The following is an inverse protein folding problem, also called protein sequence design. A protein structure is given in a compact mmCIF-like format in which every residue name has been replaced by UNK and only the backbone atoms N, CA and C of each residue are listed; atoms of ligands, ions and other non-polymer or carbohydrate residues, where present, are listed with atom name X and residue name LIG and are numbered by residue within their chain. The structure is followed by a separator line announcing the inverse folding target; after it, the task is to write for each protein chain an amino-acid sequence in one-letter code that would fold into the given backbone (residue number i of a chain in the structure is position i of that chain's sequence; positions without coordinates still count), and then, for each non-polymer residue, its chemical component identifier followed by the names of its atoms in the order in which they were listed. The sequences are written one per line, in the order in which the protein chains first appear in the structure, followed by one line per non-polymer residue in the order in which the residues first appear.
data_IF_754788553900
#
_entry.id   IF_754788553900
#
_cell.length_a   1.000
_cell.length_b   1.000
_cell.length_c   1.000
_cell.angle_alpha   90.00
_cell.angle_beta   90.00
_cell.angle_gamma   90.00
#
_symmetry.space_group_name_H-M   'P 1'
#
loop_
_entity.id
_entity.type
_entity.pdbx_description
1 polymer ?
#
# COMPACT_ATOMS: atom_id res chain seq x y z
N UNK A 1 37.07 6.66 16.02
CA UNK A 1 37.00 5.70 15.63
C UNK A 1 36.44 4.84 17.00
N UNK A 2 35.43 3.73 16.89
CA UNK A 2 34.86 3.17 17.83
C UNK A 2 35.14 1.68 17.45
N UNK A 3 35.58 1.01 17.66
CA UNK A 3 34.95 -0.61 18.20
C UNK A 3 33.70 -0.70 18.85
N UNK A 4 32.08 -0.87 18.27
CA UNK A 4 30.85 -1.23 19.38
C UNK A 4 30.16 -2.59 18.66
N UNK A 5 29.89 -2.61 19.73
CA UNK A 5 28.31 -3.97 19.81
C UNK A 5 27.53 -3.83 19.61
N UNK A 6 27.00 -4.60 18.52
CA UNK A 6 25.43 -4.79 17.86
C UNK A 6 25.07 -5.97 18.84
N UNK A 7 23.83 -5.85 19.32
CA UNK A 7 23.12 -7.24 20.12
C UNK A 7 22.01 -6.46 19.32
N UNK A 8 21.59 -7.64 18.44
CA UNK A 8 20.07 -7.92 17.76
C UNK A 8 19.52 -9.05 18.39
N UNK A 9 18.19 -8.60 19.14
CA UNK A 9 17.32 -9.33 19.73
C UNK A 9 16.06 -9.92 19.32
N UNK A 10 15.81 -11.22 18.50
CA UNK A 10 13.88 -11.43 18.14
C UNK A 10 13.43 -11.34 19.70
N UNK A 11 12.29 -11.09 20.09
CA UNK A 11 11.28 -11.23 21.15
C UNK A 11 9.97 -11.74 20.62
N UNK A 12 9.89 -12.42 21.00
CA UNK A 12 7.86 -13.15 21.08
C UNK A 12 6.97 -12.89 22.50
N UNK A 13 6.66 -11.43 22.77
CA UNK A 13 6.27 -10.81 23.77
C UNK A 13 7.35 -10.48 24.49
N UNK A 14 7.03 -11.18 25.92
CA UNK A 14 8.81 -11.12 26.57
C UNK A 14 9.50 -11.80 26.62
N UNK A 15 9.58 -13.09 25.81
CA UNK A 15 10.44 -14.34 25.48
C UNK A 15 11.73 -13.60 24.72
N UNK A 16 12.44 -13.81 24.80
CA UNK A 16 13.94 -13.49 24.20
C UNK A 16 13.78 -15.06 23.49
N UNK A 17 13.56 -15.17 22.18
CA UNK A 17 13.53 -16.24 21.14
C UNK A 17 15.04 -16.82 19.96
N UNK A 18 15.68 -15.32 20.00
CA UNK A 18 17.00 -15.61 19.48
C UNK A 18 17.75 -14.13 19.96
N UNK A 19 19.43 -14.44 19.89
CA UNK A 19 19.94 -13.49 19.90
C UNK A 19 21.21 -13.45 19.10
N UNK A 20 21.84 -12.27 18.55
CA UNK A 20 23.11 -12.25 17.78
C UNK A 20 24.20 -11.27 18.21
N UNK A 21 24.99 -11.52 18.36
CA UNK A 21 25.89 -10.21 18.75
C UNK A 21 26.95 -10.14 17.92
N UNK A 22 27.24 -8.86 17.70
CA UNK A 22 28.43 -8.65 16.26
C UNK A 22 29.27 -7.09 16.61
N UNK A 23 30.65 -7.67 17.04
CA UNK A 23 31.62 -6.94 16.89
C UNK A 23 31.42 -5.65 15.39
N UNK A 24 31.54 -4.51 15.35
CA UNK A 24 31.77 -3.58 14.07
C UNK A 24 32.72 -2.45 14.41
N UNK A 25 33.35 -2.29 13.55
CA UNK A 25 34.17 -1.40 13.38
C UNK A 25 33.61 -0.47 12.07
N UNK A 26 33.22 0.67 12.87
CA UNK A 26 32.86 1.70 12.00
C UNK A 26 33.23 3.18 12.41
N UNK A 27 33.60 3.91 11.08
CA UNK A 27 33.93 5.46 11.37
C UNK A 27 33.10 5.88 11.08
N UNK A 28 33.14 7.67 11.59
CA UNK A 28 32.13 8.55 11.66
C UNK A 28 31.83 8.80 9.69
N UNK A 29 30.40 8.96 9.42
CA UNK A 29 29.74 8.86 8.37
C UNK A 29 29.64 7.70 7.53
N UNK A 30 30.26 6.53 8.23
CA UNK A 30 30.63 5.32 7.24
C UNK A 30 28.84 4.72 7.71
N UNK A 31 28.42 4.23 6.81
CA UNK A 31 27.19 3.38 6.46
C UNK A 31 26.88 1.82 6.41
N UNK A 32 27.43 0.68 7.29
CA UNK A 32 27.40 -0.85 7.04
C UNK A 32 26.15 -1.32 7.18
N UNK A 33 25.85 -2.06 6.07
CA UNK A 33 25.06 -3.15 6.74
C UNK A 33 25.28 -4.47 6.82
N UNK A 34 24.67 -4.81 7.92
CA UNK A 34 24.26 -6.03 8.63
C UNK A 34 23.29 -7.11 7.86
N UNK A 35 23.23 -8.04 7.83
CA UNK A 35 22.45 -9.50 7.98
C UNK A 35 22.17 -10.31 8.91
N UNK A 36 21.13 -10.08 9.71
CA UNK A 36 20.94 -11.19 10.59
C UNK A 36 19.71 -12.55 10.02
N UNK A 37 20.17 -13.55 10.82
CA UNK A 37 18.90 -14.35 10.16
C UNK A 37 18.45 -15.13 10.84
N UNK A 38 17.19 -15.04 11.23
CA UNK A 38 16.23 -15.62 11.77
C UNK A 38 14.71 -16.70 11.02
N UNK A 39 15.51 -17.92 11.78
CA UNK A 39 14.68 -19.47 11.48
C UNK A 39 13.36 -20.03 12.32
N UNK A 40 12.28 -19.70 12.37
CA UNK A 40 11.56 -19.68 12.96
C UNK A 40 11.40 -21.86 13.33
N UNK A 41 11.49 -22.17 14.19
CA UNK A 41 11.08 -23.57 14.18
C UNK A 41 9.49 -24.15 14.08
N UNK A 42 8.71 -23.04 14.17
CA UNK A 42 7.57 -23.53 13.92
C UNK A 42 7.10 -22.14 12.63
N UNK A 43 6.13 -22.27 11.98
CA UNK A 43 5.51 -21.71 11.08
C UNK A 43 3.93 -21.87 11.63
N UNK A 44 3.65 -21.49 12.51
CA UNK A 44 2.60 -20.96 13.51
C UNK A 44 2.48 -19.05 13.48
N UNK A 45 0.83 -18.88 13.17
CA UNK A 45 0.84 -17.49 13.66
C UNK A 45 2.21 -16.73 14.64
N UNK A 46 2.97 -15.82 14.37
CA UNK A 46 3.31 -15.26 15.32
C UNK A 46 3.75 -13.80 15.13
N UNK A 47 3.75 -12.79 15.77
CA UNK A 47 4.19 -11.67 15.71
C UNK A 47 5.36 -11.59 16.65
N UNK A 48 6.44 -10.88 15.90
CA UNK A 48 7.90 -10.77 16.74
C UNK A 48 8.30 -9.39 16.98
N UNK A 49 8.67 -8.86 17.65
CA UNK A 49 9.65 -7.49 18.25
C UNK A 49 11.17 -8.42 17.74
N UNK A 50 11.82 -7.28 16.98
CA UNK A 50 13.27 -7.34 17.06
C UNK A 50 13.77 -5.56 18.26
N UNK A 51 14.95 -5.95 18.97
CA UNK A 51 15.21 -4.89 19.42
C UNK A 51 16.69 -5.03 18.64
N UNK A 52 17.72 -4.00 18.40
CA UNK A 52 18.81 -3.40 18.06
C UNK A 52 19.75 -2.71 19.25
N UNK A 53 20.26 -3.01 19.88
CA UNK A 53 20.99 -2.44 20.93
C UNK A 53 22.64 -2.12 20.49
N UNK A 54 22.94 -1.04 20.16
CA UNK A 54 24.30 -0.17 19.88
C UNK A 54 25.28 -0.17 21.39
N UNK A 55 25.91 -0.65 21.69
CA UNK A 55 26.82 -1.01 23.03
C UNK A 55 28.28 -0.23 22.67
N UNK A 56 29.17 0.50 23.48
CA UNK A 56 30.48 0.45 23.22
C UNK A 56 30.74 -0.41 23.91
N UNK A 57 32.46 -0.79 23.92
CA UNK A 57 33.87 -1.93 24.36
C UNK A 57 33.07 -2.42 25.91
N UNK A 58 32.56 -0.95 26.75
CA UNK A 58 32.29 -0.82 28.33
C UNK A 58 30.89 -1.52 28.41
N UNK A 59 30.16 -1.71 27.30
CA UNK A 59 28.99 -2.28 27.53
C UNK A 59 27.91 -1.13 27.65
N UNK A 60 28.50 0.23 27.75
CA UNK A 60 27.33 1.37 28.05
C UNK A 60 26.89 1.84 26.43
N UNK A 61 25.37 1.63 26.81
CA UNK A 61 24.22 1.79 25.61
C UNK A 61 24.44 2.64 25.01
N UNK A 62 24.52 2.96 23.52
CA UNK A 62 24.68 4.33 22.55
C UNK A 62 23.56 4.45 21.86
N UNK A 63 22.88 3.70 21.32
CA UNK A 63 21.71 3.77 20.74
C UNK A 63 20.40 2.53 21.09
N UNK A 64 19.63 2.75 20.74
CA UNK A 64 18.41 1.71 20.46
C UNK A 64 17.73 2.01 19.67
N UNK A 65 17.28 0.38 18.49
CA UNK A 65 16.24 0.64 17.66
C UNK A 65 15.35 -0.79 17.51
N UNK A 66 14.07 -0.56 17.22
CA UNK A 66 13.10 -1.63 17.81
C UNK A 66 12.60 -1.59 16.19
N UNK A 67 11.57 -2.80 15.59
CA UNK A 67 11.11 -3.05 14.74
C UNK A 67 10.17 -4.33 15.11
N UNK A 68 9.58 -4.52 14.09
CA UNK A 68 8.61 -5.94 13.88
C UNK A 68 8.43 -6.86 12.88
N UNK A 69 8.20 -8.08 13.03
CA UNK A 69 7.88 -9.23 11.55
C UNK A 69 6.96 -10.18 12.22
N UNK A 70 5.96 -10.15 11.01
CA UNK A 70 5.44 -11.60 11.21
C UNK A 70 5.51 -12.74 10.59
N UNK A 71 5.62 -13.92 11.41
CA UNK A 71 4.99 -15.21 10.55
C UNK A 71 4.01 -15.14 10.39
N UNK A 72 3.16 -15.74 9.20
CA UNK A 72 2.35 -15.71 8.96
C UNK A 72 1.69 -16.65 7.98
N UNK A 73 1.21 -17.73 7.67
CA UNK A 73 0.71 -18.25 6.50
C UNK A 73 -0.19 -17.34 5.20
N UNK A 74 -0.87 -16.91 6.17
CA UNK A 74 -1.65 -16.03 4.83
C UNK A 74 -2.17 -14.40 5.87
N UNK A 75 -2.22 -13.34 5.05
CA UNK A 75 -1.97 -12.35 5.54
C UNK A 75 -3.21 -11.64 6.04
N UNK A 76 -4.78 -12.18 5.77
CA UNK A 76 -5.58 -12.82 6.35
C UNK A 76 -6.21 -13.12 7.75
N UNK A 77 -4.65 -13.24 8.64
CA UNK A 77 -4.80 -13.64 9.96
C UNK A 77 -4.46 -12.60 10.71
N UNK A 78 -3.61 -11.50 9.68
CA UNK A 78 -3.26 -10.26 10.76
C UNK A 78 -3.41 -9.09 9.72
N UNK A 79 -4.69 -8.48 9.44
CA UNK A 79 -4.74 -7.56 8.33
C UNK A 79 -3.77 -6.15 8.85
N UNK A 80 -3.00 -5.71 7.87
CA UNK A 80 -2.46 -4.18 8.18
C UNK A 80 -3.03 -3.20 7.18
N UNK A 81 -3.85 -2.83 7.10
CA UNK A 81 -4.21 -2.48 5.47
C UNK A 81 -3.75 -1.08 5.17
N UNK A 82 -3.33 -0.70 4.03
CA UNK A 82 -3.20 0.22 3.08
C UNK A 82 -4.08 0.54 1.63
N UNK A 83 -3.33 1.18 1.06
CA UNK A 83 -4.45 1.98 -0.32
C UNK A 83 -3.43 2.29 -1.19
N UNK A 84 -3.76 2.14 -2.30
CA UNK A 84 -3.34 3.34 -3.66
C UNK A 84 -4.43 3.56 -4.24
N UNK A 85 -3.99 4.96 -4.49
CA UNK A 85 -5.05 5.43 -5.74
C UNK A 85 -4.83 6.08 -7.13
N UNK A 86 -3.59 5.94 -7.31
CA UNK A 86 -2.81 6.54 -8.89
C UNK A 86 -2.17 5.54 -9.30
N UNK A 87 -2.50 5.35 -10.48
CA UNK A 87 -2.31 4.88 -11.47
C UNK A 87 -1.84 5.38 -12.87
N UNK A 88 -1.31 6.34 -13.03
CA UNK A 88 -1.18 7.04 -14.43
C UNK A 88 -0.03 6.61 -15.00
N UNK A 89 0.26 6.61 -16.26
CA UNK A 89 1.33 5.90 -16.79
C UNK A 89 2.81 6.43 -16.52
N UNK A 90 2.72 7.91 -16.33
CA UNK A 90 3.42 8.56 -15.94
C UNK A 90 4.80 8.30 -14.54
N UNK A 91 3.49 7.68 -13.65
CA UNK A 91 4.36 6.85 -12.41
C UNK A 91 5.93 6.16 -12.27
N UNK A 92 6.69 6.70 -11.67
CA UNK A 92 7.87 6.42 -11.51
C UNK A 92 8.98 5.77 -10.50
N UNK A 93 7.70 6.23 -8.91
CA UNK A 93 8.10 5.84 -8.04
C UNK A 93 7.34 4.53 -7.47
N UNK A 94 7.02 3.63 -7.55
CA UNK A 94 6.39 2.55 -7.50
C UNK A 94 6.49 1.78 -6.53
N UNK A 95 7.84 1.59 -6.53
CA UNK A 95 9.11 0.44 -5.99
C UNK A 95 9.22 1.16 -4.81
N UNK A 96 9.14 2.35 -4.79
CA UNK A 96 9.80 3.63 -3.62
C UNK A 96 8.69 3.30 -2.42
N UNK A 97 7.34 4.02 -3.04
CA UNK A 97 5.88 3.48 -2.74
C UNK A 97 6.08 2.30 -1.55
N UNK A 98 6.06 1.25 -2.35
CA UNK A 98 5.67 -0.12 -1.72
C UNK A 98 6.39 -0.53 -0.99
N UNK A 99 7.52 -0.01 -1.16
CA UNK A 99 8.97 -0.18 -0.06
C UNK A 99 8.81 0.66 1.38
N UNK A 100 7.87 1.57 0.66
CA UNK A 100 7.64 2.27 2.19
C UNK A 100 6.58 1.89 3.07
N UNK A 101 5.19 1.37 2.36
CA UNK A 101 4.33 0.59 3.45
C UNK A 101 5.38 -0.71 3.63
N UNK A 102 5.59 -1.13 3.14
CA UNK A 102 6.66 -2.37 3.80
C UNK A 102 7.67 -1.81 5.34
N UNK A 103 7.90 -0.68 5.18
CA UNK A 103 8.09 -0.56 6.59
C UNK A 103 7.38 0.12 7.63
N UNK A 104 5.91 0.84 6.74
CA UNK A 104 5.01 -0.05 7.95
C UNK A 104 4.45 -0.90 8.48
N UNK A 105 4.82 -1.95 7.50
CA UNK A 105 4.57 -3.67 7.94
C UNK A 105 3.27 -3.63 7.69
N UNK A 106 2.44 -3.09 6.17
CA UNK A 106 1.39 -3.27 5.81
C UNK A 106 1.85 -4.57 4.86
N UNK A 107 0.11 -5.54 5.32
CA UNK A 107 0.75 -6.72 4.64
C UNK A 107 -0.58 -6.85 3.99
N UNK A 108 -1.64 -6.08 3.22
CA UNK A 108 -2.74 -6.20 2.14
C UNK A 108 -3.10 -4.08 1.95
N UNK A 109 -3.25 -4.52 0.19
CA UNK A 109 -3.32 -3.20 -0.06
C UNK A 109 -4.90 -3.04 -0.95
N UNK A 110 -5.35 -2.17 -1.07
CA UNK A 110 -6.17 -1.61 -1.58
C UNK A 110 -6.02 -1.01 -2.73
N UNK A 111 -6.35 -1.43 -4.25
CA UNK A 111 -6.35 -0.94 -5.37
C UNK A 111 -7.72 0.22 -5.57
N UNK A 112 -7.40 1.35 -5.03
CA UNK A 112 -9.13 2.12 -5.19
C UNK A 112 -8.72 3.22 -6.29
N UNK A 113 -10.59 3.00 -6.79
CA UNK A 113 -10.93 3.32 -8.03
C UNK A 113 -9.53 3.39 -9.65
N UNK A 114 -9.44 1.86 -9.36
CA UNK A 114 -8.57 1.16 -10.48
C UNK A 114 -8.97 0.71 -11.78
N UNK A 115 -10.48 0.79 -11.32
CA UNK A 115 -11.53 0.16 -12.36
C UNK A 115 -11.80 1.38 -13.56
N UNK A 116 -12.26 0.65 -14.55
CA UNK A 116 -13.04 1.52 -15.71
C UNK A 116 -14.03 2.23 -15.19
N UNK A 117 -15.73 0.96 -15.35
CA UNK A 117 -16.34 1.52 -14.80
C UNK A 117 -16.87 0.46 -13.35
N UNK A 118 -17.69 0.71 -12.87
CA UNK A 118 -18.34 -0.25 -11.25
C UNK A 118 -19.02 -0.94 -12.00
N UNK A 119 -19.91 -0.89 -13.08
CA UNK A 119 -20.31 -2.30 -13.79
C UNK A 119 -19.49 -2.93 -15.02
N UNK A 120 -18.67 -2.06 -15.30
CA UNK A 120 -17.67 -2.79 -16.24
C UNK A 120 -16.22 -2.30 -15.60
N UNK A 121 -15.64 -3.04 -14.66
CA UNK A 121 -14.47 -3.55 -14.46
C UNK A 121 -13.23 -3.33 -15.18
N UNK A 122 -12.86 -3.90 -16.53
CA UNK A 122 -12.03 -4.31 -17.11
C UNK A 122 -11.90 -3.27 -18.40
N UNK A 123 -10.87 -2.02 -18.29
CA UNK A 123 -10.97 -1.31 -19.79
C UNK A 123 -10.82 -2.23 -20.81
N UNK A 124 -11.14 -1.22 -22.03
CA UNK A 124 -11.11 -1.73 -23.54
C UNK A 124 -9.67 -1.63 -23.85
N UNK A 125 -9.08 -0.31 -23.50
CA UNK A 125 -7.75 0.40 -23.48
C UNK A 125 -6.44 0.16 -23.11
N UNK A 126 -5.29 -0.15 -23.17
CA UNK A 126 -3.82 0.35 -22.06
C UNK A 126 -4.09 1.46 -21.14
N UNK A 127 -5.12 2.50 -21.56
CA UNK A 127 -4.89 3.67 -21.03
C UNK A 127 -6.06 4.35 -21.08
N UNK A 128 -6.95 4.36 -20.30
CA UNK A 128 -8.12 4.69 -20.21
C UNK A 128 -8.80 5.84 -18.62
N UNK A 129 -9.98 6.48 -18.64
CA UNK A 129 -10.38 7.56 -17.72
C UNK A 129 -11.65 6.46 -17.39
N UNK A 130 -11.50 6.77 -15.78
CA UNK A 130 -12.50 6.32 -15.16
C UNK A 130 -13.73 7.18 -14.88
N UNK A 131 -14.73 6.24 -14.09
CA UNK A 131 -16.15 6.88 -13.79
C UNK A 131 -15.48 8.15 -12.95
N UNK A 132 -14.78 8.45 -12.05
CA UNK A 132 -14.61 9.96 -11.34
C UNK A 132 -13.67 10.93 -12.57
N UNK A 133 -12.65 10.79 -13.11
CA UNK A 133 -11.96 11.52 -14.15
C UNK A 133 -13.10 11.85 -15.35
N UNK A 134 -13.77 10.44 -15.80
CA UNK A 134 -15.03 11.34 -16.94
C UNK A 134 -16.06 12.66 -15.87
N UNK A 135 -16.34 12.34 -14.79
CA UNK A 135 -17.20 13.18 -14.12
C UNK A 135 -16.14 14.86 -14.10
N UNK A 136 -15.45 14.35 -13.91
CA UNK A 136 -13.94 15.58 -13.28
C UNK A 136 -14.16 16.19 -14.69
N UNK A 137 -13.94 16.03 -16.24
CA UNK A 137 -14.09 16.15 -16.81
C UNK A 137 -14.77 17.23 -17.41
N UNK A 138 -15.99 16.75 -17.40
CA UNK A 138 -17.31 17.69 -17.39
C UNK A 138 -17.55 18.64 -16.70
N UNK A 139 -16.68 18.69 -15.59
CA UNK A 139 -16.91 19.67 -14.31
C UNK A 139 -15.95 20.77 -14.50
N UNK A 140 -15.16 20.72 -15.01
CA UNK A 140 -13.85 21.61 -15.65
C UNK A 140 -13.81 22.33 -16.72
N UNK A 141 -15.01 21.98 -17.47
CA UNK A 141 -15.25 22.75 -18.37
C UNK A 141 -16.46 23.87 -17.99
N UNK A 142 -17.17 23.44 -16.97
CA UNK A 142 -18.09 24.54 -16.17
C UNK A 142 -17.67 25.10 -15.41
N UNK A 143 -15.82 25.47 -14.56
CA UNK A 143 -16.12 25.89 -13.08
C UNK A 143 -14.21 26.70 -13.39
N UNK A 144 -14.42 26.96 -14.78
CA UNK A 144 -13.06 27.77 -15.13
C UNK A 144 -12.71 29.56 -14.18
N UNK A 145 -13.74 29.30 -13.47
CA UNK A 145 -13.54 30.81 -12.48
C UNK A 145 -13.30 30.62 -11.28
N UNK A 146 -13.19 29.23 -10.62
CA UNK A 146 -12.73 29.51 -9.40
C UNK A 146 -11.56 28.90 -8.59
N UNK A 147 -11.27 28.02 -9.43
CA UNK A 147 -9.99 26.66 -8.38
C UNK A 147 -8.60 27.11 -9.28
N UNK A 148 -7.86 26.57 -8.15
CA UNK A 148 -6.22 26.57 -8.44
C UNK A 148 -5.75 25.83 -9.96
N UNK A 149 -5.29 26.43 -10.69
CA UNK A 149 -4.77 25.28 -11.92
C UNK A 149 -3.98 24.50 -12.16
N UNK A 150 -3.23 24.08 -10.94
CA UNK A 150 -2.96 22.81 -10.26
C UNK A 150 -3.47 21.82 -10.32
N UNK A 151 -4.61 22.47 -9.33
CA UNK A 151 -5.74 21.21 -8.71
C UNK A 151 -5.73 20.83 -10.03
N UNK A 152 -6.50 21.55 -10.67
CA UNK A 152 -7.77 21.58 -11.98
C UNK A 152 -6.89 20.51 -12.91
N UNK A 153 -5.86 20.51 -13.65
CA UNK A 153 -4.77 19.30 -14.03
C UNK A 153 -4.23 18.26 -13.26
N UNK A 154 -4.59 17.90 -12.24
CA UNK A 154 -3.96 16.89 -11.39
C UNK A 154 -5.29 16.05 -10.97
N UNK A 155 -6.56 16.63 -11.18
CA UNK A 155 -8.16 16.17 -11.21
C UNK A 155 -8.28 15.49 -12.65
N UNK A 156 -7.67 16.41 -13.80
CA UNK A 156 -8.26 15.73 -15.38
C UNK A 156 -6.85 14.84 -15.62
N UNK A 157 -6.04 14.79 -14.96
CA UNK A 157 -4.95 13.52 -15.43
C UNK A 157 -5.26 11.97 -14.81
N UNK A 158 -6.34 11.86 -14.14
CA UNK A 158 -6.79 10.54 -13.84
C UNK A 158 -7.47 9.67 -15.45
N UNK A 159 -6.34 9.60 -16.07
CA UNK A 159 -5.48 8.42 -16.94
C UNK A 159 -4.98 7.71 -16.50
N UNK A 160 -5.63 6.35 -16.32
CA UNK A 160 -5.06 5.31 -15.44
C UNK A 160 -4.53 4.15 -16.71
N UNK A 161 -3.46 3.61 -16.21
CA UNK A 161 -2.64 2.45 -17.12
C UNK A 161 -3.18 1.15 -16.52
N UNK A 162 -3.51 0.42 -17.41
CA UNK A 162 -3.65 -1.17 -17.19
C UNK A 162 -1.99 -1.33 -16.81
N UNK A 163 -0.66 -1.56 -17.49
CA UNK A 163 0.44 -1.97 -17.28
C UNK A 163 1.34 -1.37 -15.68
N UNK A 164 0.79 -0.22 -15.25
CA UNK A 164 1.35 0.48 -14.32
C UNK A 164 0.51 -0.38 -12.98
N UNK A 165 -0.55 -0.60 -13.25
CA UNK A 165 -1.63 -1.06 -11.94
C UNK A 165 -1.26 -2.81 -11.73
N UNK A 166 -0.68 -3.31 -12.84
CA UNK A 166 -0.20 -4.82 -13.17
C UNK A 166 1.06 -4.76 -12.77
N UNK A 167 2.43 -3.83 -12.67
CA UNK A 167 3.14 -3.29 -12.08
C UNK A 167 3.07 -3.83 -10.56
N UNK A 168 1.89 -2.61 -10.29
CA UNK A 168 1.46 -2.43 -8.38
C UNK A 168 1.52 -3.59 -8.17
N UNK A 169 1.00 -4.09 -8.30
CA UNK A 169 0.63 -5.99 -8.33
C UNK A 169 1.39 -6.47 -8.20
N UNK A 170 2.32 -6.67 -9.04
CA UNK A 170 3.52 -7.58 -9.16
C UNK A 170 4.37 -6.79 -7.58
N UNK A 171 4.54 -5.61 -7.88
CA UNK A 171 5.80 -5.67 -6.47
C UNK A 171 4.79 -5.88 -5.59
N UNK A 172 3.66 -5.51 -4.72
CA UNK A 172 2.99 -5.73 -3.77
C UNK A 172 2.84 -7.25 -3.32
N UNK A 173 2.76 -7.92 -4.51
CA UNK A 173 3.19 -9.77 -4.21
C UNK A 173 4.45 -10.16 -3.66
N UNK A 174 5.59 -9.39 -4.62
CA UNK A 174 6.85 -9.19 -4.21
C UNK A 174 7.16 -9.47 -2.60
N UNK A 175 6.67 -8.61 -2.29
CA UNK A 175 6.86 -8.14 -0.85
C UNK A 175 5.81 -9.76 0.11
N UNK A 176 4.94 -10.19 -0.43
CA UNK A 176 4.24 -10.89 0.07
C UNK A 176 2.98 -10.61 0.67
N UNK A 177 2.49 -9.56 0.29
CA UNK A 177 1.23 -8.19 0.51
C UNK A 177 -0.08 -8.90 -0.33
N UNK A 178 -1.12 -8.62 0.57
CA UNK A 178 -2.59 -9.31 -0.29
C UNK A 178 -2.45 -8.01 -1.49
N UNK A 179 -3.22 -8.09 -2.34
CA UNK A 179 -3.57 -6.90 -3.50
C UNK A 179 -5.08 -7.47 -3.63
N UNK A 180 -5.93 -6.33 -2.98
CA UNK A 180 -7.30 -5.94 -2.90
C UNK A 180 -7.98 -5.13 -3.98
N UNK A 181 -8.85 -5.44 -5.37
CA UNK A 181 -9.71 -4.71 -5.64
C UNK A 181 -10.60 -4.36 -4.90
N UNK A 182 -10.74 -2.85 -4.92
CA UNK A 182 -12.01 -2.26 -5.03
C UNK A 182 -12.92 -2.31 -5.72
N UNK A 183 -14.48 -2.30 -5.79
CA UNK A 183 -15.24 -2.78 -5.82
C UNK A 183 -16.64 -2.38 -5.57
N UNK A 184 -18.00 -1.65 -6.34
CA UNK A 184 -19.29 -1.48 -5.23
C UNK A 184 -19.61 -2.50 -5.28
N UNK A 185 -20.63 -2.97 -4.21
CA UNK A 185 -21.58 -3.93 -4.12
C UNK A 185 -22.94 -3.53 -5.18
N UNK A 186 -23.27 -2.67 -5.45
CA UNK A 186 -24.12 -1.92 -6.26
C UNK A 186 -24.43 -0.98 -7.09
N UNK A 187 -23.29 -0.25 -7.43
CA UNK A 187 -23.00 0.85 -7.78
C UNK A 187 -22.56 0.89 -9.43
N UNK A 188 -23.21 0.98 -10.37
CA UNK A 188 -23.03 1.00 -11.65
C UNK A 188 -23.32 2.57 -12.10
N UNK A 189 -22.57 3.09 -13.31
CA UNK A 189 -22.45 3.99 -14.26
C UNK A 189 -24.17 4.55 -14.59
N UNK A 190 -24.57 5.62 -14.92
CA UNK A 190 -26.12 6.23 -15.59
C UNK A 190 -26.56 5.19 -17.19
N UNK A 191 -25.10 4.89 -18.05
CA UNK A 191 -25.28 4.05 -18.98
C UNK A 191 -25.90 2.57 -18.97
N UNK A 192 -25.48 1.73 -17.70
CA UNK A 192 -25.59 0.45 -17.61
C UNK A 192 -27.44 0.82 -16.80
N UNK A 193 -27.55 1.78 -16.35
CA UNK A 193 -29.20 1.88 -15.21
C UNK A 193 -30.25 2.36 -16.98
N UNK A 194 -29.71 3.12 -17.71
CA UNK A 194 -30.85 3.26 -18.82
C UNK A 194 -30.89 2.10 -19.34
N UNK A 195 -30.14 0.83 -20.11
CA UNK A 195 -30.04 -0.81 -20.61
C UNK A 195 -30.82 -1.33 -19.40
N UNK A 196 -30.60 -1.51 -18.07
CA UNK A 196 -31.24 -2.21 -17.38
C UNK A 196 -31.96 -1.06 -16.50
N UNK A 197 -33.14 -0.84 -16.48
CA UNK A 197 -33.66 -0.01 -15.21
C UNK A 197 -34.36 -0.52 -14.17
N UNK A 198 -35.09 -2.09 -14.60
CA UNK A 198 -35.35 -2.77 -13.59
C UNK A 198 -34.28 -3.28 -12.48
N UNK A 199 -32.47 -2.77 -12.79
CA UNK A 199 -31.80 -3.46 -11.97
C UNK A 199 -31.72 -2.33 -10.72
N UNK A 200 -31.97 -0.67 -11.02
CA UNK A 200 -32.03 0.05 -10.24
C UNK A 200 -32.41 -0.17 -8.76
N UNK A 201 -31.81 0.81 -7.88
CA UNK A 201 -32.19 1.11 -6.77
C UNK A 201 -33.27 2.12 -6.93
N UNK A 202 -34.60 1.75 -5.94
CA UNK A 202 -35.72 3.14 -5.97
C UNK A 202 -35.34 3.74 -4.95
N UNK A 203 -36.10 4.74 -4.63
CA UNK A 203 -36.30 5.53 -3.53
C UNK A 203 -38.16 5.07 -3.66
N UNK A 204 -38.56 5.72 -2.48
CA UNK A 204 -40.39 5.03 -2.05
C UNK A 204 -41.36 5.66 -3.12
N UNK A 205 -40.98 7.31 -3.65
CA UNK A 205 -41.71 7.55 -4.85
C UNK A 205 -41.32 7.58 -6.48
N UNK A 206 -40.94 5.97 -6.47
CA UNK A 206 -40.32 5.05 -7.63
C UNK A 206 -39.27 6.34 -8.39
N UNK A 207 -38.82 6.59 -7.90
CA UNK A 207 -36.88 7.75 -8.54
C UNK A 207 -35.92 6.53 -8.64
N UNK A 208 -35.43 6.53 -9.36
CA UNK A 208 -34.34 5.85 -9.52
C UNK A 208 -33.29 6.99 -8.37
N UNK A 209 -32.53 5.88 -7.35
CA UNK A 209 -31.85 6.28 -6.40
C UNK A 209 -30.22 6.69 -6.94
N UNK A 210 -29.68 7.77 -7.26
CA UNK A 210 -28.18 8.33 -6.78
C UNK A 210 -27.72 8.69 -5.98
N UNK A 211 -26.22 8.69 -5.52
CA UNK A 211 -25.42 9.22 -4.64
C UNK A 211 -25.07 10.49 -5.21
N UNK A 212 -25.70 11.22 -6.52
CA UNK A 212 -25.45 12.75 -6.60
C UNK A 212 -26.77 13.86 -6.47
#
# INVERSE_FOLDING_TARGET
MANVILDVSVLWLDKKMHSEECDIYLMPEEHKKLLFEFSPKHKKFLGCGVDAILKDQNGIILDTKSTAFDILEDWTLAPRYGFLCDFNKSETDTEERIKSLKKLHINCIQFYDWMYRHHDLIPPEEEYIDALGEKLSDCTLRQKISWNPRNIEIMCDRRLSVSTLRRKIKEVKRYGMGAIAYGAVYGAEEECVKEHPDWALYTNDGRIFSLE
#
